data_IF_193429262045
#
_entry.id   IF_193429262045
#
_cell.length_a   1.000
_cell.length_b   1.000
_cell.length_c   1.000
_cell.angle_alpha   90.00
_cell.angle_beta   90.00
_cell.angle_gamma   90.00
#
_symmetry.space_group_name_H-M   'P 1'
#
loop_
_entity.id
_entity.type
_entity.pdbx_description
1 polymer ?
#
# COMPACT_ATOMS: atom_id res chain seq x y z
N UNK A 1 -4.35 -1.25 3.62
CA UNK A 1 -3.32 -0.12 3.84
C UNK A 1 -3.28 0.36 5.43
N UNK A 2 -2.11 0.81 5.38
CA UNK A 2 -2.50 1.58 6.73
C UNK A 2 -1.75 2.85 7.11
N UNK A 3 -1.57 3.53 8.21
CA UNK A 3 0.08 4.58 8.13
C UNK A 3 0.46 4.54 9.36
N UNK A 4 2.14 4.68 8.72
CA UNK A 4 2.66 4.10 10.03
C UNK A 4 3.47 5.55 10.42
N UNK A 5 3.80 6.26 11.35
CA UNK A 5 4.67 7.28 11.81
C UNK A 5 6.19 6.37 12.12
N UNK A 6 7.31 7.18 11.67
CA UNK A 6 8.66 7.02 11.67
C UNK A 6 9.36 7.86 12.79
N UNK A 7 10.20 7.02 13.50
CA UNK A 7 11.09 8.43 14.18
C UNK A 7 12.11 7.78 13.87
N UNK A 8 13.16 8.85 13.86
CA UNK A 8 14.41 8.41 13.45
C UNK A 8 15.41 8.49 15.05
N UNK A 9 15.16 7.60 15.70
CA UNK A 9 15.60 7.42 17.11
C UNK A 9 15.47 5.57 17.49
N UNK A 10 15.95 5.21 17.70
CA UNK A 10 15.98 4.18 18.58
C UNK A 10 15.01 4.51 19.73
N UNK A 11 13.79 3.90 20.33
CA UNK A 11 13.25 4.44 21.40
C UNK A 11 12.44 3.66 22.15
N UNK A 12 13.15 2.15 23.30
CA UNK A 12 12.81 1.40 23.79
C UNK A 12 11.59 1.46 24.79
N UNK A 13 11.57 2.26 25.40
CA UNK A 13 11.12 3.18 26.56
C UNK A 13 9.62 3.49 25.62
N UNK A 14 9.84 4.45 25.00
CA UNK A 14 8.62 4.73 23.90
C UNK A 14 7.71 3.69 23.37
N UNK A 15 8.24 2.38 23.15
CA UNK A 15 7.92 1.56 22.59
C UNK A 15 6.82 0.63 23.58
N UNK A 16 7.46 0.49 24.44
CA UNK A 16 6.61 -0.15 25.28
C UNK A 16 5.94 0.28 25.91
N UNK A 17 5.50 1.89 26.47
CA UNK A 17 4.54 2.59 26.56
C UNK A 17 3.64 3.06 25.43
N UNK A 18 3.49 2.49 24.58
CA UNK A 18 2.88 3.04 23.30
C UNK A 18 2.55 2.07 23.07
N UNK A 19 3.05 0.54 23.39
CA UNK A 19 2.19 -1.01 23.67
C UNK A 19 0.95 -1.02 24.76
N UNK A 20 1.55 -0.49 25.88
CA UNK A 20 0.89 -0.41 27.27
C UNK A 20 -0.60 0.33 26.87
N UNK A 21 -0.62 0.89 25.57
CA UNK A 21 -1.67 1.33 25.91
C UNK A 21 -2.33 0.97 24.59
N UNK A 22 -2.01 -0.25 24.10
CA UNK A 22 -2.85 -1.24 22.90
C UNK A 22 -2.22 -0.58 21.52
N UNK A 23 -1.61 0.40 21.08
CA UNK A 23 -0.73 0.77 19.93
C UNK A 23 0.56 0.04 19.26
N UNK A 24 0.38 -0.64 18.42
CA UNK A 24 1.25 -1.01 17.75
C UNK A 24 2.70 -0.71 17.22
N UNK A 25 3.53 -0.84 17.90
CA UNK A 25 4.93 0.02 17.63
C UNK A 25 6.18 -1.04 18.47
N UNK A 26 7.37 -0.60 17.07
CA UNK A 26 8.51 -1.50 17.34
C UNK A 26 9.74 -0.70 16.95
N UNK A 27 11.02 -1.13 17.64
CA UNK A 27 12.08 -0.70 17.45
C UNK A 27 12.75 -1.37 16.40
N UNK A 28 12.95 -0.86 15.12
CA UNK A 28 13.45 -0.93 14.12
C UNK A 28 15.23 -0.45 14.07
N UNK A 29 15.92 -1.19 13.22
CA UNK A 29 17.35 -0.34 12.97
C UNK A 29 17.15 1.19 12.55
N UNK A 30 17.68 1.71 13.19
CA UNK A 30 17.57 3.17 13.46
C UNK A 30 16.49 4.21 13.35
N UNK A 31 15.93 3.01 13.93
CA UNK A 31 14.09 3.81 14.65
C UNK A 31 13.30 3.33 15.42
N UNK A 32 12.14 3.93 15.27
CA UNK A 32 10.63 3.10 16.07
C UNK A 32 9.89 3.36 14.52
N UNK A 33 8.95 3.09 14.53
CA UNK A 33 7.64 2.30 13.69
C UNK A 33 6.21 2.36 14.93
N UNK A 34 5.54 3.08 14.13
CA UNK A 34 4.38 2.82 14.74
C UNK A 34 3.43 2.68 13.98
N UNK A 35 2.31 2.01 14.33
CA UNK A 35 1.22 1.79 13.60
C UNK A 35 0.17 2.35 13.73
N UNK A 36 -0.26 3.88 13.07
CA UNK A 36 -1.18 5.02 13.69
C UNK A 36 -2.65 3.96 13.70
N UNK A 37 -3.50 4.17 15.16
CA UNK A 37 -4.29 3.36 15.84
C UNK A 37 -5.71 4.22 14.73
N UNK A 38 -6.62 3.78 14.21
CA UNK A 38 -7.24 3.60 13.42
C UNK A 38 -8.83 3.96 13.90
N UNK A 39 -9.81 4.69 13.71
CA UNK A 39 -10.89 5.90 14.65
C UNK A 39 -11.47 6.12 13.56
N UNK A 40 -12.83 4.86 12.85
CA UNK A 40 -13.44 5.79 11.41
C UNK A 40 -12.62 5.65 10.56
N UNK A 41 -12.75 6.82 9.67
CA UNK A 41 -12.17 7.57 8.93
C UNK A 41 -10.86 8.10 8.97
N UNK A 42 -10.47 8.08 10.77
CA UNK A 42 -9.18 8.92 10.76
C UNK A 42 -8.23 7.91 11.62
N UNK A 43 -6.98 8.65 11.63
CA UNK A 43 -6.08 7.33 12.21
C UNK A 43 -5.18 8.87 13.42
N UNK A 44 -4.96 8.29 13.82
CA UNK A 44 -4.86 9.66 15.46
C UNK A 44 -3.11 9.37 15.61
N UNK A 45 -2.75 10.03 15.23
CA UNK A 45 -0.82 10.13 15.69
C UNK A 45 -0.69 10.23 17.38
N UNK A 46 -0.19 9.49 18.46
CA UNK A 46 0.07 9.69 19.55
C UNK A 46 1.19 11.32 19.57
N UNK A 47 0.79 11.93 20.86
CA UNK A 47 1.68 13.01 20.77
C UNK A 47 3.56 12.62 20.67
N UNK A 48 3.55 11.88 21.25
CA UNK A 48 4.70 11.37 21.47
C UNK A 48 5.68 11.36 19.96
N UNK A 49 4.98 10.97 19.22
CA UNK A 49 5.51 10.80 17.72
C UNK A 49 5.29 11.90 16.46
N UNK A 50 4.60 12.61 16.88
CA UNK A 50 3.83 13.61 16.00
C UNK A 50 4.74 14.03 15.32
N UNK A 51 6.05 14.72 15.48
CA UNK A 51 7.34 14.85 14.97
C UNK A 51 8.32 14.07 13.90
N UNK A 52 7.53 12.98 14.00
CA UNK A 52 7.34 11.37 13.10
C UNK A 52 7.82 11.94 11.50
N UNK A 53 8.24 10.96 10.88
CA UNK A 53 7.91 10.90 9.53
C UNK A 53 6.48 9.88 9.05
N UNK A 54 5.40 10.75 8.58
CA UNK A 54 4.48 9.70 7.96
C UNK A 54 4.27 8.41 6.95
N UNK A 55 4.41 7.57 6.76
CA UNK A 55 4.21 6.57 5.66
C UNK A 55 3.12 6.20 5.20
N UNK A 56 2.73 5.77 4.21
CA UNK A 56 1.76 4.56 3.54
C UNK A 56 2.49 3.47 3.36
N UNK A 57 1.49 2.82 4.22
CA UNK A 57 2.26 1.23 3.78
C UNK A 57 1.25 0.65 3.49
N UNK A 58 1.55 0.31 1.78
CA UNK A 58 0.81 -0.10 0.70
C UNK A 58 1.38 -1.89 0.52
N UNK A 59 0.27 -2.97 0.07
CA UNK A 59 0.65 -4.14 -0.55
C UNK A 59 0.15 -4.33 -1.87
N UNK A 60 1.38 -5.11 -2.81
CA UNK A 60 0.93 -5.46 -3.59
C UNK A 60 0.64 -6.84 -3.55
N UNK A 61 -0.28 -7.39 -4.18
CA UNK A 61 -1.00 -9.28 -3.53
C UNK A 61 -2.32 -9.69 -4.44
N UNK A 62 -2.90 -10.67 -4.51
CA UNK A 62 -3.27 -11.17 -5.40
C UNK A 62 -3.59 -12.02 -6.27
N UNK A 63 -4.12 -12.63 -6.85
CA UNK A 63 -4.25 -13.67 -8.12
C UNK A 63 -5.44 -14.71 -8.13
N UNK A 64 -5.14 -15.55 -8.93
CA UNK A 64 -6.72 -16.01 -9.21
C UNK A 64 -6.48 -18.05 -8.34
N UNK A 65 -7.70 -17.97 -7.87
CA UNK A 65 -7.89 -19.99 -7.44
C UNK A 65 -8.59 -20.58 -8.25
N UNK A 66 -9.13 -19.55 -9.42
CA UNK A 66 -10.31 -20.31 -10.27
C UNK A 66 -10.72 -19.37 -11.20
N UNK A 67 -11.53 -19.40 -11.90
CA UNK A 67 -12.26 -18.15 -12.21
C UNK A 67 -12.17 -16.82 -12.14
N UNK A 68 -12.81 -16.69 -10.89
CA UNK A 68 -12.33 -15.74 -10.50
C UNK A 68 -10.68 -15.06 -10.20
N UNK A 69 -10.44 -14.02 -9.93
CA UNK A 69 -9.61 -13.51 -9.62
C UNK A 69 -9.47 -11.95 -9.50
N UNK A 70 -8.26 -11.05 -8.28
CA UNK A 70 -8.36 -9.81 -8.49
C UNK A 70 -6.88 -10.30 -7.56
N UNK A 71 -6.29 -8.85 -8.14
CA UNK A 71 -5.15 -8.35 -7.87
C UNK A 71 -5.33 -6.97 -7.45
N UNK A 72 -4.01 -6.57 -6.70
CA UNK A 72 -3.46 -5.29 -6.15
C UNK A 72 -2.04 -4.58 -6.78
N UNK A 73 -1.82 -3.86 -7.61
CA UNK A 73 -0.60 -3.22 -8.10
C UNK A 73 -0.43 -2.10 -7.15
N UNK A 74 0.91 -2.24 -6.73
CA UNK A 74 0.98 -0.12 -6.26
C UNK A 74 2.41 0.33 -7.40
N UNK A 75 1.57 1.61 -7.68
CA UNK A 75 2.75 2.23 -8.08
C UNK A 75 3.02 3.77 -7.94
N UNK A 76 3.54 4.40 -8.51
CA UNK A 76 3.44 6.05 -8.27
C UNK A 76 2.36 6.89 -8.55
N UNK A 77 2.69 8.61 -8.79
CA UNK A 77 1.60 8.97 -9.21
C UNK A 77 1.50 8.94 -10.80
N UNK A 78 2.81 8.77 -11.07
CA UNK A 78 3.20 8.67 -12.61
C UNK A 78 3.18 7.00 -13.24
N UNK A 79 2.53 6.21 -12.05
CA UNK A 79 2.60 5.05 -12.59
C UNK A 79 3.52 4.34 -12.55
N UNK A 80 4.43 4.48 -12.54
CA UNK A 80 6.24 3.72 -12.47
C UNK A 80 6.32 2.85 -11.25
N UNK A 81 6.61 1.95 -11.59
CA UNK A 81 6.84 1.06 -10.14
C UNK A 81 7.74 1.37 -9.15
N UNK A 82 7.47 0.72 -7.93
CA UNK A 82 7.95 1.03 -6.31
C UNK A 82 9.04 0.58 -6.01
N UNK A 83 10.00 0.56 -5.36
CA UNK A 83 11.01 -0.36 -5.25
C UNK A 83 9.98 -0.72 -3.85
N UNK A 84 9.94 -2.10 -3.18
CA UNK A 84 9.56 -3.05 -2.42
C UNK A 84 10.75 -3.00 -1.22
N UNK A 85 9.94 -2.60 -0.43
CA UNK A 85 11.61 -2.59 0.98
C UNK A 85 11.23 -4.46 1.43
N UNK A 86 10.38 -5.02 1.42
CA UNK A 86 10.41 -6.80 0.93
C UNK A 86 9.71 -7.18 0.33
N UNK A 87 9.93 -8.22 -0.30
CA UNK A 87 9.27 -9.10 -1.04
C UNK A 87 9.54 -10.70 -0.27
N UNK A 88 8.34 -11.54 0.24
CA UNK A 88 8.63 -12.85 0.77
C UNK A 88 9.01 -13.95 -0.73
N UNK A 89 9.68 -14.84 0.18
CA UNK A 89 10.12 -15.67 -0.51
C UNK A 89 9.69 -16.50 -0.16
N UNK A 90 9.11 -17.16 1.21
CA UNK A 90 8.74 -18.13 1.50
C UNK A 90 7.45 -17.98 2.17
N UNK A 91 6.53 -19.05 2.58
CA UNK A 91 5.77 -19.13 3.24
C UNK A 91 4.29 -19.67 2.25
N UNK A 92 3.29 -19.52 2.50
CA UNK A 92 1.95 -19.47 2.04
C UNK A 92 1.64 -18.10 1.18
N UNK A 93 2.02 -18.53 0.02
CA UNK A 93 2.14 -16.95 -0.65
C UNK A 93 0.90 -17.21 -2.01
N UNK A 94 0.53 -18.22 -2.45
CA UNK A 94 -0.87 -18.71 -3.42
C UNK A 94 -1.30 -17.28 -2.67
N UNK A 95 -1.88 -16.20 -3.45
CA UNK A 95 -2.44 -15.00 -3.88
C UNK A 95 -2.51 -13.74 -2.54
N UNK A 96 -1.36 -14.17 -1.74
CA UNK A 96 -1.67 -13.64 -0.76
C UNK A 96 -0.63 -12.48 -0.92
N UNK A 97 -0.40 -11.95 -0.12
CA UNK A 97 0.35 -10.36 -0.50
C UNK A 97 2.59 -10.67 -0.52
N UNK A 98 2.44 -9.98 -1.72
CA UNK A 98 3.80 -10.38 -2.83
C UNK A 98 4.82 -9.08 -2.72
N UNK A 99 4.52 -8.12 -2.39
CA UNK A 99 5.25 -6.95 -2.18
C UNK A 99 4.58 -6.10 -1.06
N UNK A 100 6.01 -5.58 0.02
CA UNK A 100 5.68 -4.22 0.32
C UNK A 100 6.31 -3.07 0.51
N UNK A 101 5.49 -2.11 0.24
CA UNK A 101 6.16 -0.64 0.19
C UNK A 101 5.98 0.65 1.00
N UNK A 102 6.78 0.88 1.48
CA UNK A 102 6.50 1.92 2.45
C UNK A 102 6.88 3.70 1.89
N UNK A 103 5.92 3.97 1.68
CA UNK A 103 5.54 5.46 0.24
C UNK A 103 5.58 6.60 1.46
N UNK A 104 6.74 7.87 1.41
CA UNK A 104 7.19 8.71 2.20
C UNK A 104 5.99 10.03 1.78
N UNK A 105 5.42 9.70 0.19
CA UNK A 105 5.31 10.91 -0.39
C UNK A 105 3.35 10.88 0.22
N UNK A 106 2.55 12.29 -0.57
CA UNK A 106 1.24 12.54 0.09
C UNK A 106 0.31 11.08 -0.39
N UNK A 107 0.64 10.67 -1.70
CA UNK A 107 0.16 10.26 -2.55
C UNK A 107 0.79 8.61 -2.86
N UNK A 108 -0.05 7.76 -3.06
CA UNK A 108 0.35 6.16 -4.06
C UNK A 108 -0.80 6.29 -4.85
N UNK A 109 -0.59 5.38 -5.94
CA UNK A 109 -2.00 4.75 -7.36
C UNK A 109 -1.56 3.62 -6.72
N UNK A 110 -2.82 2.76 -6.84
CA UNK A 110 -3.32 1.39 -6.31
C UNK A 110 -3.95 1.13 -7.73
N UNK A 111 -3.73 0.05 -8.13
CA UNK A 111 -4.88 -0.40 -9.84
C UNK A 111 -5.19 -1.56 -8.92
N UNK A 112 -6.33 -1.87 -9.53
CA UNK A 112 -7.02 -3.16 -9.14
C UNK A 112 -7.29 -4.11 -10.28
N UNK A 113 -6.57 -5.15 -11.01
CA UNK A 113 -7.42 -6.21 -11.55
C UNK A 113 -8.41 -7.33 -11.48
N UNK A 114 -9.43 -6.69 -12.03
CA UNK A 114 -10.24 -8.22 -12.03
C UNK A 114 -11.04 -8.98 -13.19
N UNK A 115 -10.40 -9.99 -12.90
CA UNK A 115 -10.19 -11.37 -14.46
C UNK A 115 -11.67 -11.57 -14.36
N UNK A 116 -12.54 -11.97 -13.65
CA UNK A 116 -13.96 -12.04 -14.10
C UNK A 116 -14.64 -11.10 -15.29
N UNK A 117 -14.51 -9.49 -14.91
CA UNK A 117 -14.79 -8.56 -16.03
C UNK A 117 -14.15 -8.12 -16.64
N UNK A 118 -12.49 -8.49 -16.59
CA UNK A 118 -11.77 -7.83 -17.58
C UNK A 118 -11.49 -6.46 -17.17
N UNK A 119 -11.46 -5.96 -15.89
CA UNK A 119 -12.28 -4.75 -15.19
C UNK A 119 -10.86 -4.54 -15.09
N UNK A 120 -10.37 -2.86 -15.15
CA UNK A 120 -9.24 -2.14 -14.02
C UNK A 120 -9.56 -1.38 -13.11
N UNK A 121 -9.37 -0.84 -12.22
CA UNK A 121 -10.06 -0.17 -11.34
C UNK A 121 -8.19 1.02 -10.91
N UNK A 122 -8.50 2.34 -11.25
CA UNK A 122 -6.95 3.02 -10.86
C UNK A 122 -7.70 4.28 -9.77
N UNK A 123 -6.78 3.73 -8.64
CA UNK A 123 -7.27 4.97 -7.44
C UNK A 123 -6.07 5.61 -6.76
N UNK A 124 -6.29 6.94 -6.79
CA UNK A 124 -5.63 7.71 -6.01
C UNK A 124 -5.41 7.66 -4.39
N UNK A 125 -4.70 7.28 -3.65
CA UNK A 125 -4.95 7.35 -2.10
C UNK A 125 -3.96 8.61 -1.58
N UNK A 126 -4.42 9.21 -1.06
CA UNK A 126 -3.38 10.51 -0.66
C UNK A 126 -4.22 10.51 0.75
N UNK A 127 -3.04 11.14 1.58
CA UNK A 127 -3.18 11.52 2.69
C UNK A 127 -3.36 13.50 3.02
N UNK A 128 -4.71 13.51 4.17
CA UNK A 128 -5.23 15.05 4.31
C UNK A 128 -5.07 14.73 5.67
N UNK A 129 -4.04 15.91 6.26
CA UNK A 129 -3.55 16.17 7.91
C UNK A 129 -4.54 17.74 7.93
N UNK A 130 -5.72 17.68 7.76
CA UNK A 130 -6.40 18.94 8.78
C UNK A 130 -6.11 19.27 9.98
N UNK A 131 -5.81 18.49 10.88
CA UNK A 131 -5.68 18.51 12.70
C UNK A 131 -4.22 18.22 12.59
N UNK A 132 -3.29 18.78 13.72
CA UNK A 132 -2.10 18.32 14.16
C UNK A 132 -1.93 17.02 14.32
N UNK A 133 -2.42 16.02 14.81
CA UNK A 133 -2.81 14.75 15.67
C UNK A 133 -3.85 13.42 14.71
N UNK A 134 -4.17 14.51 13.84
CA UNK A 134 -5.58 13.26 12.80
C UNK A 134 -4.91 13.44 11.47
N UNK A 135 -4.84 12.45 11.06
CA UNK A 135 -4.66 12.28 9.24
C UNK A 135 -5.59 11.45 8.81
N UNK A 136 -6.34 11.75 7.87
CA UNK A 136 -7.08 10.85 6.89
C UNK A 136 -6.60 9.99 5.82
N UNK A 137 -6.68 8.90 5.22
CA UNK A 137 -6.22 8.41 3.80
C UNK A 137 -7.34 8.54 3.44
N UNK A 138 -7.73 8.91 1.97
CA UNK A 138 -8.95 9.34 0.92
C UNK A 138 -8.38 8.71 -0.28
N UNK A 139 -9.64 8.25 -0.46
CA UNK A 139 -9.58 7.63 -1.48
C UNK A 139 -10.19 7.79 -2.98
N UNK A 140 -9.38 8.05 -3.89
CA UNK A 140 -9.90 8.67 -4.75
C UNK A 140 -9.82 7.65 -6.10
N UNK A 141 -11.05 6.78 -6.88
CA UNK A 141 -11.37 6.52 -8.05
C UNK A 141 -11.16 7.33 -9.00
N UNK A 142 -10.17 7.29 -9.89
CA UNK A 142 -10.01 7.84 -10.98
C UNK A 142 -10.46 7.35 -12.12
N UNK A 143 -10.87 6.09 -12.25
CA UNK A 143 -11.44 5.45 -13.20
C UNK A 143 -10.86 4.58 -13.30
N UNK A 144 -12.53 3.11 -13.47
CA UNK A 144 -13.07 1.94 -13.69
C UNK A 144 -13.70 1.75 -14.94
N UNK A 145 -12.65 0.87 -15.73
CA UNK A 145 -13.38 0.05 -17.52
C UNK A 145 -13.10 -1.01 -17.71
N UNK A 146 -12.83 -1.65 -18.45
CA UNK A 146 -12.10 -3.52 -19.00
C UNK A 146 -10.50 -2.39 -19.75
N UNK A 147 -10.06 -3.31 -18.71
CA UNK A 147 -8.20 -2.66 -19.69
C UNK A 147 -8.27 -2.46 -20.80
N UNK A 148 -9.04 -2.91 -22.46
CA UNK A 148 -8.64 -2.40 -23.69
C UNK A 148 -9.29 -0.91 -23.74
N UNK A 149 -10.34 -0.61 -22.78
CA UNK A 149 -10.66 0.43 -23.66
C UNK A 149 -10.19 1.64 -22.13
N UNK A 150 -9.04 1.56 -21.71
CA UNK A 150 -8.46 2.66 -20.75
C UNK A 150 -8.04 3.84 -21.88
N UNK A 151 -8.75 5.38 -21.39
CA UNK A 151 -8.45 6.20 -21.90
C UNK A 151 -7.81 6.63 -22.00
N UNK A 152 -6.65 7.75 -23.09
CA UNK A 152 -5.47 8.22 -23.19
C UNK A 152 -4.63 8.65 -22.04
N UNK A 153 -5.85 9.64 -21.52
CA UNK A 153 -5.59 10.70 -20.05
C UNK A 153 -4.81 9.69 -19.32
N UNK A 154 -5.16 8.27 -18.84
CA UNK A 154 -4.53 7.65 -17.42
C UNK A 154 -3.61 6.23 -18.54
N UNK A 155 -3.14 6.65 -20.08
CA UNK A 155 -1.99 6.11 -20.50
C UNK A 155 -0.78 5.91 -19.61
N UNK A 156 -0.50 6.63 -19.02
CA UNK A 156 0.71 6.46 -17.93
C UNK A 156 0.51 5.35 -16.91
N UNK A 157 -0.36 4.61 -16.77
CA UNK A 157 -0.64 3.56 -15.82
C UNK A 157 -0.92 2.08 -16.39
N UNK A 158 -0.54 2.09 -18.02
CA UNK A 158 -1.12 1.14 -18.75
C UNK A 158 -0.27 -0.05 -18.15
N UNK A 159 1.10 0.30 -17.74
CA UNK A 159 1.73 -0.96 -17.47
C UNK A 159 1.38 -1.22 -16.00
N UNK A 160 1.42 -0.74 -15.63
CA UNK A 160 0.82 -1.17 -14.02
C UNK A 160 -0.51 -1.92 -14.37
N UNK A 161 -1.69 -1.10 -14.99
CA UNK A 161 -2.62 -2.05 -15.21
C UNK A 161 -2.77 -3.01 -16.10
N UNK A 162 -2.09 -3.06 -16.69
CA UNK A 162 -1.41 -4.50 -17.30
C UNK A 162 -0.66 -5.66 -16.36
N UNK A 163 -0.05 -5.70 -15.86
CA UNK A 163 0.47 -6.17 -14.42
C UNK A 163 -0.31 -6.43 -13.98
N UNK A 164 -1.33 -5.69 -13.20
CA UNK A 164 -2.51 -6.01 -12.00
C UNK A 164 -3.21 -6.92 -13.01
N UNK A 165 -3.92 -6.97 -13.97
CA UNK A 165 -4.82 -7.59 -14.98
C UNK A 165 -3.90 -9.32 -15.09
N UNK A 166 -2.39 -9.34 -15.59
CA UNK A 166 -1.78 -10.58 -15.48
C UNK A 166 -1.74 -11.37 -14.17
N UNK A 167 -1.86 -10.39 -12.99
CA UNK A 167 -1.39 -10.67 -12.12
C UNK A 167 -3.06 -11.51 -11.51
N UNK A 168 -3.77 -10.69 -11.60
CA UNK A 168 -5.13 -11.28 -11.86
C UNK A 168 -5.74 -12.43 -12.25
N UNK A 169 -4.82 -13.25 -13.64
CA UNK A 169 -4.65 -14.26 -14.02
C UNK A 169 -4.24 -14.95 -13.90
N UNK A 170 -3.07 -14.75 -13.20
CA UNK A 170 -2.09 -15.82 -12.40
C UNK A 170 -2.27 -16.80 -11.34
N UNK A 171 -2.62 -18.16 -11.62
CA UNK A 171 -2.92 -19.06 -10.74
C UNK A 171 -2.14 -19.67 -9.75
N UNK A 172 -2.73 -19.24 -8.43
CA UNK A 172 -1.74 -19.76 -7.21
C UNK A 172 -0.81 -18.61 -7.21
N UNK A 173 -0.88 -17.61 -8.08
CA UNK A 173 -0.10 -16.00 -7.76
C UNK A 173 1.41 -16.52 -6.55
N UNK A 174 2.47 -16.49 -6.56
CA UNK A 174 3.50 -16.12 -5.37
C UNK A 174 4.33 -15.09 -5.79
N UNK A 175 4.03 -14.42 -6.45
CA UNK A 175 5.46 -13.20 -6.71
C UNK A 175 4.78 -11.98 -7.19
N UNK A 176 5.79 -10.76 -6.86
CA UNK A 176 5.41 -10.02 -7.26
C UNK A 176 5.82 -9.39 -8.53
N UNK A 177 4.21 -8.56 -9.36
CA UNK A 177 4.73 -8.45 -10.81
C UNK A 177 4.69 -6.90 -11.08
N UNK A 178 4.71 -6.12 -10.40
CA UNK A 178 4.86 -4.57 -10.82
C UNK A 178 6.27 -3.85 -9.49
N UNK A 179 7.47 -4.24 -9.29
CA UNK A 179 8.53 -3.57 -8.74
C UNK A 179 9.10 -3.43 -9.36
N UNK A 180 10.15 -2.07 -9.01
CA UNK A 180 11.81 -1.75 -9.39
C UNK A 180 12.67 -2.71 -8.56
N UNK A 181 13.75 -2.95 -9.25
CA UNK A 181 14.73 -3.14 -8.93
C UNK A 181 15.75 -2.86 -8.91
N UNK A 182 16.11 -2.67 -7.46
CA UNK A 182 17.36 -1.87 -7.14
C UNK A 182 18.71 -1.98 -7.55
#
# INVERSE_FOLDING_TARGET
MHLVMRIDREDGPLVANLKSRGIEAKVVRGGVIVVLPQNGDRFEIPDEVCHGRLFIEATEGGGATSKRGQSTIICDIIGCALHPYFVPKHGDLSNGTHAFFSVSTDHVCVITGIRETEEVIIEVMHREQNEPLAVRLVRNELWRGRLVELPQMWSQFEEAALAAMAKANCYHCREAYYISIA
#
